data_IF_660937082510
#
_entry.id   IF_660937082510
#
_cell.length_a   1.000
_cell.length_b   1.000
_cell.length_c   1.000
_cell.angle_alpha   90.00
_cell.angle_beta   90.00
_cell.angle_gamma   90.00
#
_symmetry.space_group_name_H-M   'P 1'
#
loop_
_entity.id
_entity.type
_entity.pdbx_description
1 polymer ?
#
# COMPACT_ATOMS: atom_id res chain seq x y z
N UNK A 1 11.71 -5.05 1.29
CA UNK A 1 10.27 -6.23 1.34
C UNK A 1 10.75 -7.84 1.42
N UNK A 2 9.44 -7.76 2.26
CA UNK A 2 9.48 -10.06 2.82
C UNK A 2 9.38 -10.21 1.73
N UNK A 3 10.38 -11.28 1.72
CA UNK A 3 10.49 -12.15 0.51
C UNK A 3 9.60 -12.86 -0.12
N UNK A 4 9.74 -13.78 -1.48
CA UNK A 4 8.91 -14.59 -2.20
C UNK A 4 8.78 -15.96 -0.96
N UNK A 5 9.57 -16.36 -0.42
CA UNK A 5 9.54 -17.48 0.99
C UNK A 5 7.72 -17.98 1.19
N UNK A 6 7.58 -19.31 0.83
CA UNK A 6 6.11 -19.73 1.02
C UNK A 6 5.16 -19.98 0.02
N UNK A 7 4.85 -21.05 0.40
CA UNK A 7 3.53 -21.82 -0.87
C UNK A 7 2.92 -21.00 -1.30
N UNK A 8 2.34 -21.27 -2.71
CA UNK A 8 1.58 -19.91 -3.02
C UNK A 8 0.13 -20.75 -2.54
N UNK A 9 -1.04 -19.44 -2.12
CA UNK A 9 -2.02 -19.86 -1.94
C UNK A 9 -3.37 -19.49 -2.54
N UNK A 10 -4.30 -19.74 -2.31
CA UNK A 10 -5.70 -19.60 -3.51
C UNK A 10 -6.56 -19.55 -2.39
N UNK A 11 -7.10 -17.88 -2.19
CA UNK A 11 -8.42 -18.22 -1.40
C UNK A 11 -9.22 -16.38 -1.73
N UNK A 12 -10.54 -16.78 -1.34
CA UNK A 12 -10.73 -15.55 -1.68
C UNK A 12 -11.44 -14.97 -0.05
N UNK A 13 -11.00 -13.61 0.43
CA UNK A 13 -11.43 -13.19 2.20
C UNK A 13 -12.19 -12.30 1.95
N UNK A 14 -13.42 -12.71 2.70
CA UNK A 14 -14.76 -11.23 2.65
C UNK A 14 -14.68 -11.44 4.15
N UNK A 15 -15.97 -10.33 4.25
CA UNK A 15 -16.58 -10.41 6.04
C UNK A 15 -16.40 -11.38 6.38
N UNK A 16 -17.29 -12.33 5.77
CA UNK A 16 -17.45 -14.01 6.56
C UNK A 16 -15.58 -14.67 7.55
N UNK A 17 -15.12 -14.09 7.28
CA UNK A 17 -13.71 -14.52 7.50
C UNK A 17 -13.48 -13.95 8.99
N UNK A 18 -13.94 -12.59 9.25
CA UNK A 18 -14.31 -11.86 10.68
C UNK A 18 -15.17 -12.05 11.46
N UNK A 19 -14.97 -12.33 12.60
CA UNK A 19 -15.69 -12.94 13.74
C UNK A 19 -17.00 -11.76 14.15
N UNK A 20 -18.67 -11.54 13.52
CA UNK A 20 -19.34 -10.54 14.03
C UNK A 20 -19.31 -9.34 12.99
N UNK A 21 -18.74 -9.56 11.62
CA UNK A 21 -18.46 -8.67 10.55
C UNK A 21 -19.65 -8.89 9.37
N UNK A 22 -20.05 -8.19 8.76
CA UNK A 22 -21.29 -7.90 8.22
C UNK A 22 -20.61 -7.39 6.43
N UNK A 23 -21.28 -7.38 5.69
CA UNK A 23 -20.93 -6.82 4.18
C UNK A 23 -20.48 -5.26 3.90
N UNK A 24 -21.04 -4.87 5.28
CA UNK A 24 -21.03 -3.40 5.24
C UNK A 24 -19.80 -2.86 6.40
N UNK A 25 -19.11 -3.68 6.94
CA UNK A 25 -18.15 -3.97 8.55
C UNK A 25 -16.91 -3.81 7.96
N UNK A 26 -16.61 -4.39 6.71
CA UNK A 26 -15.36 -4.98 6.36
C UNK A 26 -15.58 -4.96 4.95
N UNK A 27 -14.25 -3.45 4.82
CA UNK A 27 -14.14 -3.54 3.09
C UNK A 27 -12.49 -3.08 2.75
N UNK A 28 -11.98 -4.30 2.68
CA UNK A 28 -10.61 -4.03 2.46
C UNK A 28 -10.39 -3.09 1.27
N UNK A 29 -9.65 -2.29 1.78
CA UNK A 29 -9.29 -1.48 0.71
C UNK A 29 -7.62 -1.62 0.53
N UNK A 30 -6.66 -1.91 0.92
CA UNK A 30 -5.74 -2.37 0.96
C UNK A 30 -4.58 -3.78 1.76
N UNK A 31 -4.32 -4.60 1.08
CA UNK A 31 -3.85 -5.65 1.75
C UNK A 31 -1.75 -5.77 1.58
N UNK A 32 -1.45 -6.34 2.51
CA UNK A 32 -0.22 -6.31 2.51
C UNK A 32 0.22 -8.23 2.92
N UNK A 33 1.30 -8.27 2.58
CA UNK A 33 1.75 -9.90 3.28
C UNK A 33 3.27 -9.84 3.90
N UNK A 34 3.56 -10.04 4.90
CA UNK A 34 4.85 -10.49 5.52
C UNK A 34 4.97 -11.47 5.66
N UNK A 35 5.71 -12.48 5.22
CA UNK A 35 6.06 -14.01 5.88
C UNK A 35 4.46 -14.56 5.97
N UNK A 36 4.12 -15.18 6.53
CA UNK A 36 2.85 -15.81 6.75
C UNK A 36 1.88 -14.54 7.61
N UNK A 37 1.94 -13.83 7.30
CA UNK A 37 0.74 -12.67 7.94
C UNK A 37 0.80 -12.05 6.92
N UNK A 38 -1.01 -11.84 6.89
CA UNK A 38 -1.53 -11.17 6.18
C UNK A 38 -1.96 -9.80 6.72
N UNK A 39 -1.80 -8.57 6.48
CA UNK A 39 -2.39 -7.31 6.68
C UNK A 39 -3.70 -6.70 5.45
N UNK A 40 -4.85 -6.18 6.12
CA UNK A 40 -6.05 -5.87 5.13
C UNK A 40 -6.35 -4.65 5.69
N UNK A 41 -6.68 -3.42 4.98
CA UNK A 41 -6.92 -2.30 5.81
C UNK A 41 -8.13 -2.24 5.46
N UNK A 42 -9.37 -2.20 6.72
CA UNK A 42 -10.38 -1.95 6.66
C UNK A 42 -11.42 -1.01 6.65
N UNK A 43 -11.63 -0.34 5.68
CA UNK A 43 -11.90 1.58 5.48
C UNK A 43 -13.41 1.33 5.65
N UNK A 44 -14.23 0.45 6.31
CA UNK A 44 -15.33 0.79 6.64
C UNK A 44 -15.66 1.58 7.49
N UNK A 45 -16.68 2.09 7.52
CA UNK A 45 -17.37 3.38 8.10
C UNK A 45 -17.81 3.25 9.76
N UNK A 46 -16.80 3.92 10.66
CA UNK A 46 -17.12 3.60 11.44
C UNK A 46 -16.21 1.90 12.24
N UNK A 47 -15.62 1.77 11.27
CA UNK A 47 -14.91 0.35 11.86
C UNK A 47 -13.46 0.64 11.13
N UNK A 48 -12.98 1.38 11.21
CA UNK A 48 -11.13 1.42 10.84
C UNK A 48 -10.73 0.72 11.59
N UNK A 49 -9.48 -0.25 10.46
CA UNK A 49 -8.96 -1.48 11.51
C UNK A 49 -8.02 -1.32 10.41
N UNK A 50 -6.42 -2.24 10.97
CA UNK A 50 -5.80 -3.63 9.91
C UNK A 50 -6.26 -4.59 10.66
N UNK A 51 -7.01 -5.61 9.78
CA UNK A 51 -7.24 -6.92 9.79
C UNK A 51 -6.00 -7.58 9.47
N UNK A 52 -5.99 -8.35 10.77
CA UNK A 52 -4.55 -9.83 10.44
C UNK A 52 -4.89 -10.74 10.64
N UNK A 53 -4.14 -11.83 9.68
CA UNK A 53 -4.57 -13.04 9.10
C UNK A 53 -3.34 -14.02 8.89
N UNK A 54 -3.15 -14.76 9.66
CA UNK A 54 -2.41 -16.11 9.93
C UNK A 54 -2.98 -16.76 8.06
N UNK A 55 -1.93 -16.85 7.78
CA UNK A 55 -1.74 -17.72 6.48
C UNK A 55 -1.05 -18.84 6.53
N UNK A 56 -0.50 -19.65 7.41
CA UNK A 56 -0.04 -20.82 7.46
C UNK A 56 -1.05 -22.01 7.00
N UNK A 57 -0.48 -22.89 6.74
CA UNK A 57 -1.07 -23.77 6.10
C UNK A 57 -2.03 -23.76 4.55
N UNK A 58 -1.97 -22.58 4.11
CA UNK A 58 -2.74 -22.48 3.07
C UNK A 58 -3.82 -21.77 3.14
N UNK A 59 -4.23 -21.42 4.98
CA UNK A 59 -5.48 -21.16 5.28
C UNK A 59 -5.86 -19.92 5.22
N UNK A 60 -7.00 -18.83 5.86
CA UNK A 60 -7.01 -17.76 6.40
C UNK A 60 -7.39 -17.28 8.07
N UNK A 61 -6.78 -18.00 8.74
CA UNK A 61 -7.18 -17.91 9.93
C UNK A 61 -7.21 -16.22 10.73
N UNK A 62 -7.97 -15.59 11.01
CA UNK A 62 -8.24 -13.94 11.96
C UNK A 62 -7.42 -14.34 12.85
N UNK A 63 -6.56 -13.30 13.05
CA UNK A 63 -5.46 -13.32 13.89
C UNK A 63 -6.02 -12.55 15.22
N UNK A 64 -6.71 -10.93 14.56
CA UNK A 64 -6.86 -9.94 15.15
C UNK A 64 -7.03 -8.80 14.72
N UNK A 65 -6.98 -7.41 15.29
CA UNK A 65 -7.27 -6.58 14.77
C UNK A 65 -6.55 -5.38 15.47
N UNK A 66 -5.92 -4.92 14.60
CA UNK A 66 -5.31 -3.29 14.87
C UNK A 66 -6.48 -2.33 14.86
N UNK A 67 -6.78 -1.70 16.38
CA UNK A 67 -8.40 -0.51 15.83
C UNK A 67 -7.81 0.53 16.34
N UNK A 68 -6.73 0.63 17.83
CA UNK A 68 -6.85 1.54 18.65
C UNK A 68 -4.94 2.34 18.67
N UNK A 69 -5.27 3.59 18.14
CA UNK A 69 -3.99 4.30 18.60
C UNK A 69 -3.88 5.24 19.34
N UNK A 70 -2.97 5.80 20.50
CA UNK A 70 -2.66 6.50 21.21
C UNK A 70 -2.06 7.98 20.87
N UNK A 71 -2.46 8.50 19.77
CA UNK A 71 -1.60 9.70 19.92
C UNK A 71 -2.41 10.64 20.33
N UNK A 72 -2.07 11.96 21.58
CA UNK A 72 -2.59 12.99 22.06
C UNK A 72 -3.75 13.70 21.96
N UNK A 73 -4.88 13.36 21.14
CA UNK A 73 -6.14 13.55 21.26
C UNK A 73 -7.16 12.93 21.12
N UNK A 74 -7.11 12.25 21.28
CA UNK A 74 -8.67 10.94 21.59
C UNK A 74 -8.77 9.40 21.05
N UNK A 75 -9.02 9.32 22.12
CA UNK A 75 -9.46 8.30 22.51
C UNK A 75 -9.71 6.74 20.91
N UNK A 76 -9.05 6.16 20.90
CA UNK A 76 -9.17 4.66 20.46
C UNK A 76 -9.49 4.97 18.68
N UNK A 77 -9.59 5.84 18.47
CA UNK A 77 -9.66 5.86 16.78
C UNK A 77 -8.62 6.09 15.53
N UNK A 78 -8.76 5.62 14.68
CA UNK A 78 -7.56 6.41 13.51
C UNK A 78 -8.59 7.39 13.16
N UNK A 79 -7.37 8.49 13.03
CA UNK A 79 -7.87 10.08 12.96
C UNK A 79 -8.24 10.40 11.47
N UNK A 80 -8.98 9.43 10.75
CA UNK A 80 -9.18 9.29 9.57
C UNK A 80 -8.91 7.88 8.87
N UNK A 81 -10.22 8.08 7.54
CA UNK A 81 -10.29 6.32 6.94
C UNK A 81 -8.52 5.91 6.51
N UNK A 82 -8.15 4.63 6.94
CA UNK A 82 -6.78 3.93 6.38
C UNK A 82 -6.93 3.67 5.13
N UNK A 83 -5.98 3.81 4.47
CA UNK A 83 -5.79 4.00 2.72
C UNK A 83 -4.54 2.98 2.84
N UNK A 84 -3.18 2.56 3.03
CA UNK A 84 -2.40 1.47 2.86
C UNK A 84 -1.69 1.03 4.64
N UNK A 85 -1.19 -0.16 3.79
CA UNK A 85 -0.55 -0.98 4.50
C UNK A 85 1.19 -1.69 4.49
N UNK A 86 2.01 -1.49 5.47
CA UNK A 86 3.20 -1.74 4.69
C UNK A 86 3.71 -2.51 6.21
N UNK A 87 4.52 -3.49 5.99
CA UNK A 87 5.16 -4.54 7.22
C UNK A 87 6.67 -4.32 6.91
N UNK A 88 7.61 -4.04 7.83
CA UNK A 88 8.90 -4.21 7.24
C UNK A 88 9.68 -4.32 8.62
N UNK A 89 10.53 -5.36 9.61
CA UNK A 89 11.17 -5.66 10.07
C UNK A 89 10.36 -5.95 11.39
N UNK A 90 10.18 -4.95 12.08
CA UNK A 90 9.50 -4.96 13.86
C UNK A 90 8.33 -4.25 13.77
N UNK A 91 8.01 -3.65 12.48
CA UNK A 91 7.02 -2.26 12.53
C UNK A 91 5.84 -2.61 11.02
N UNK A 92 4.61 -2.15 11.71
CA UNK A 92 3.76 -2.04 10.89
C UNK A 92 3.54 -0.66 10.61
N UNK A 93 3.00 -0.07 9.33
CA UNK A 93 2.81 1.31 8.49
C UNK A 93 1.85 1.29 8.06
N UNK A 94 1.08 2.32 8.82
CA UNK A 94 -0.41 2.49 8.31
C UNK A 94 -0.93 4.05 7.92
N UNK A 95 -0.74 4.12 6.92
CA UNK A 95 -1.27 5.66 6.14
C UNK A 95 -2.68 5.67 5.94
N UNK A 96 -3.01 6.97 5.93
CA UNK A 96 -4.58 7.59 6.23
C UNK A 96 -4.72 8.91 5.81
N UNK A 97 -6.26 9.03 6.00
CA UNK A 97 -6.28 10.61 5.38
C UNK A 97 -5.95 11.72 6.56
N UNK A 98 -5.98 11.46 7.42
CA UNK A 98 -6.00 12.24 8.83
C UNK A 98 -4.50 13.03 8.65
N UNK A 99 -3.90 12.67 7.28
CA UNK A 99 -2.27 13.63 7.22
C UNK A 99 -1.29 13.14 8.07
N UNK A 100 -1.12 11.54 8.34
CA UNK A 100 -0.10 10.58 9.14
C UNK A 100 -0.14 9.34 8.50
N UNK A 101 1.01 8.89 9.13
CA UNK A 101 1.22 7.21 8.96
C UNK A 101 1.76 7.28 10.40
N UNK A 102 0.68 5.92 10.83
CA UNK A 102 0.97 5.59 12.13
C UNK A 102 1.85 4.42 12.07
N UNK A 103 2.80 3.84 13.29
CA UNK A 103 3.72 2.72 12.92
C UNK A 103 3.58 2.38 14.54
N UNK A 104 3.08 0.99 13.96
CA UNK A 104 3.00 -0.08 15.23
C UNK A 104 4.15 -0.56 15.69
N UNK A 105 4.16 -1.26 16.67
CA UNK A 105 4.91 -2.32 16.59
C UNK A 105 4.14 -4.16 16.26
N UNK A 106 5.21 -4.80 15.57
CA UNK A 106 4.75 -5.36 14.87
C UNK A 106 4.11 -6.93 15.13
N UNK A 107 4.93 -7.39 16.60
CA UNK A 107 4.49 -8.34 17.54
C UNK A 107 3.30 -8.22 18.68
N UNK A 108 3.56 -7.02 19.06
CA UNK A 108 2.66 -6.55 19.93
C UNK A 108 1.33 -5.50 19.71
N UNK A 109 1.21 -5.41 18.49
CA UNK A 109 0.46 -4.64 17.70
C UNK A 109 0.05 -2.89 18.17
N UNK A 110 0.75 -2.70 19.29
CA UNK A 110 1.03 -1.40 20.30
C UNK A 110 1.38 -0.13 18.81
N UNK A 111 0.69 0.69 19.45
CA UNK A 111 1.35 2.63 18.85
C UNK A 111 2.59 2.33 19.35
N UNK A 112 3.18 3.01 18.70
CA UNK A 112 4.86 3.58 18.88
C UNK A 112 4.81 5.08 18.58
N UNK A 113 4.40 5.42 17.23
CA UNK A 113 4.48 6.52 17.17
C UNK A 113 3.91 7.18 15.95
N UNK A 114 3.70 8.23 15.11
CA UNK A 114 3.27 8.37 13.71
C UNK A 114 4.59 9.77 12.56
N UNK A 115 4.11 9.26 11.17
CA UNK A 115 5.03 10.02 10.73
C UNK A 115 3.66 11.38 10.02
N UNK A 116 3.93 12.66 10.56
CA UNK A 116 2.93 13.54 10.35
C UNK A 116 2.34 13.85 11.36
N UNK A 117 2.27 15.52 11.73
CA UNK A 117 1.37 15.63 13.07
C UNK A 117 -0.16 15.51 13.11
N UNK A 118 -0.70 15.34 12.24
CA UNK A 118 -2.19 15.15 11.77
C UNK A 118 -2.72 16.49 11.21
N UNK A 119 -1.78 17.60 10.78
CA UNK A 119 -2.18 18.82 10.26
C UNK A 119 -1.30 18.94 8.67
N UNK A 120 -2.65 19.37 8.12
CA UNK A 120 -2.25 19.32 6.61
C UNK A 120 -0.86 20.30 6.43
N UNK A 121 -0.06 19.95 5.28
CA UNK A 121 1.34 21.43 5.37
C UNK A 121 2.24 20.60 4.68
N UNK A 122 3.54 21.56 4.50
CA UNK A 122 4.24 21.07 4.16
C UNK A 122 5.84 21.34 4.88
N UNK A 123 5.53 21.63 6.36
CA UNK A 123 6.37 21.68 7.02
C UNK A 123 6.96 20.51 7.91
N UNK A 124 7.97 20.24 8.48
CA UNK A 124 8.94 18.88 8.37
C UNK A 124 8.43 18.08 9.39
N UNK A 125 7.03 17.85 9.99
CA UNK A 125 6.22 17.63 10.27
C UNK A 125 5.36 17.14 10.18
N UNK A 126 4.65 17.77 8.59
CA UNK A 126 3.01 18.10 8.14
C UNK A 126 2.84 16.63 6.80
N UNK A 127 2.04 16.47 6.92
CA UNK A 127 2.05 15.60 5.01
C UNK A 127 0.49 16.10 4.91
N UNK A 128 -0.08 15.64 3.59
CA UNK A 128 -0.93 16.10 2.97
C UNK A 128 -2.08 15.02 3.43
N UNK A 129 -2.63 14.35 2.19
CA UNK A 129 -2.90 12.86 2.39
C UNK A 129 -1.86 11.82 2.17
N UNK A 130 -1.74 10.82 3.18
CA UNK A 130 -0.72 9.66 2.74
C UNK A 130 -1.82 8.75 2.22
N UNK A 131 -1.30 7.82 1.18
CA UNK A 131 -2.48 7.27 0.18
C UNK A 131 -1.56 5.56 0.46
N UNK A 132 -0.06 5.84 0.60
CA UNK A 132 0.35 4.47 0.43
C UNK A 132 2.04 4.66 0.99
N UNK A 133 2.50 3.69 1.10
CA UNK A 133 4.18 3.63 2.22
C UNK A 133 4.84 2.47 2.13
N UNK A 134 6.00 2.19 1.12
CA UNK A 134 6.49 1.40 1.24
C UNK A 134 8.22 1.57 1.93
N UNK A 135 8.98 1.04 2.42
CA UNK A 135 10.44 1.14 2.58
C UNK A 135 11.20 0.31 1.82
N UNK A 136 12.52 1.14 1.61
CA UNK A 136 13.49 0.84 0.73
C UNK A 136 15.18 1.69 1.09
N UNK A 137 16.00 0.37 1.25
CA UNK A 137 17.32 1.16 1.76
C UNK A 137 17.21 2.19 2.79
N UNK A 138 16.30 1.11 4.03
CA UNK A 138 16.19 2.33 4.93
C UNK A 138 15.74 3.46 5.17
N UNK A 139 15.18 3.65 3.68
CA UNK A 139 13.84 5.40 3.83
C UNK A 139 12.44 4.43 3.95
N UNK A 140 12.07 4.95 4.94
CA UNK A 140 10.17 5.03 4.69
C UNK A 140 9.58 6.11 3.79
N UNK A 141 9.14 5.73 2.83
CA UNK A 141 8.41 6.64 1.53
C UNK A 141 6.97 6.73 1.57
N UNK A 142 6.45 7.45 1.89
CA UNK A 142 5.00 8.15 2.03
C UNK A 142 4.59 9.03 0.83
N UNK A 143 3.72 7.94 0.13
CA UNK A 143 3.37 8.94 -0.70
C UNK A 143 1.88 9.58 -0.03
N UNK A 144 2.05 10.91 -0.45
CA UNK A 144 0.36 11.66 -0.34
C UNK A 144 0.63 12.64 -1.31
N UNK A 145 -0.69 13.15 -1.14
CA UNK A 145 -1.77 14.05 -2.31
C UNK A 145 -0.86 14.49 -2.98
N UNK A 146 0.38 15.56 -2.73
CA UNK A 146 1.05 16.43 -3.64
C UNK A 146 2.62 15.83 -3.67
N UNK A 147 3.25 14.83 -2.72
CA UNK A 147 4.35 14.17 -2.49
C UNK A 147 5.03 13.08 -2.41
N UNK A 148 5.81 13.04 -2.35
CA UNK A 148 6.54 11.24 -1.96
C UNK A 148 7.09 11.85 -0.62
N UNK A 149 6.91 11.78 0.20
CA UNK A 149 7.99 11.85 1.21
C UNK A 149 8.82 11.25 1.88
N UNK A 150 10.25 11.31 2.32
CA UNK A 150 11.09 10.18 2.96
C UNK A 150 11.34 10.48 4.24
N UNK A 151 11.40 9.40 5.20
CA UNK A 151 12.12 9.69 5.83
C UNK A 151 13.05 8.81 6.54
N UNK A 152 13.75 8.45 7.04
CA UNK A 152 14.92 7.62 7.42
C UNK A 152 14.24 6.60 8.43
N UNK A 153 14.36 5.46 8.37
CA UNK A 153 14.01 4.04 9.37
C UNK A 153 14.57 4.59 10.30
N UNK A 154 15.51 4.70 10.69
CA UNK A 154 16.12 5.28 12.20
C UNK A 154 15.71 5.86 12.81
N UNK A 155 15.42 7.29 12.61
CA UNK A 155 14.97 8.00 13.09
C UNK A 155 13.54 7.92 13.24
N UNK A 156 12.74 7.09 13.11
CA UNK A 156 11.45 6.47 13.68
C UNK A 156 11.96 5.78 15.18
N UNK A 157 11.40 6.40 16.34
CA UNK A 157 11.63 6.33 17.81
C UNK A 157 10.40 5.94 18.76
N UNK A 158 10.18 5.54 19.45
CA UNK A 158 8.90 5.20 19.92
C UNK A 158 8.34 6.76 20.87
N UNK A 159 7.37 7.72 20.77
CA UNK A 159 6.87 8.98 21.24
C UNK A 159 7.20 9.92 20.27
N UNK A 160 8.04 9.76 19.46
CA UNK A 160 8.62 10.86 18.84
C UNK A 160 7.98 10.62 17.69
N UNK A 161 7.71 12.19 17.18
CA UNK A 161 7.52 12.22 15.75
C UNK A 161 8.62 12.39 14.79
N UNK A 162 8.88 11.65 13.72
CA UNK A 162 9.84 11.78 12.76
C UNK A 162 9.84 12.95 12.22
N UNK A 163 11.08 13.43 12.06
CA UNK A 163 10.96 14.85 10.65
C UNK A 163 10.87 13.90 9.28
N UNK A 164 10.37 14.60 8.59
CA UNK A 164 10.31 14.24 7.05
C UNK A 164 11.77 15.13 6.72
N UNK A 165 12.38 13.76 5.98
CA UNK A 165 13.73 14.32 5.80
C UNK A 165 13.39 14.70 4.37
N UNK A 166 13.14 15.14 3.26
CA UNK A 166 13.10 15.29 1.99
C UNK A 166 11.67 15.17 1.22
N UNK A 167 11.04 15.85 0.67
CA UNK A 167 10.01 15.53 -0.36
C UNK A 167 10.54 16.10 -1.59
N UNK A 168 9.59 14.70 -2.12
CA UNK A 168 9.46 14.96 -4.02
C UNK A 168 8.18 15.80 -4.46
N UNK A 169 8.15 16.63 -5.33
CA UNK A 169 6.92 16.91 -5.95
C UNK A 169 6.13 16.07 -7.05
N UNK A 170 5.34 15.81 -6.98
CA UNK A 170 4.45 15.65 -7.97
C UNK A 170 3.83 16.51 -8.35
N UNK A 171 4.35 16.57 -10.29
CA UNK A 171 3.90 18.23 -11.26
C UNK A 171 2.55 17.98 -10.94
N UNK A 172 2.10 18.56 -10.28
CA UNK A 172 -0.07 18.93 -10.11
C UNK A 172 -0.52 18.43 -9.01
N UNK A 173 -1.98 19.20 -8.74
CA UNK A 173 -2.54 18.57 -7.80
C UNK A 173 -3.14 17.45 -8.31
N UNK A 174 -3.40 16.43 -7.35
CA UNK A 174 -3.10 14.69 -7.64
C UNK A 174 -4.62 14.80 -6.56
N UNK A 175 -6.11 14.66 -6.79
CA UNK A 175 -6.76 14.32 -6.38
C UNK A 175 -6.65 12.65 -6.15
N UNK A 176 -6.04 11.77 -5.97
CA UNK A 176 -5.90 10.40 -5.80
C UNK A 176 -4.90 9.55 -6.32
N UNK A 177 -3.67 9.97 -6.14
CA UNK A 177 -2.35 8.62 -6.33
C UNK A 177 -2.97 7.68 -5.34
N UNK A 178 -2.22 6.79 -5.96
CA UNK A 178 -2.68 5.27 -4.78
C UNK A 178 -1.43 4.38 -4.57
N UNK A 179 -0.60 3.95 -5.28
CA UNK A 179 0.61 3.35 -5.38
C UNK A 179 1.94 3.57 -5.66
N UNK A 180 2.87 3.16 -4.66
CA UNK A 180 4.52 3.00 -5.02
C UNK A 180 4.68 1.67 -5.12
N UNK A 181 5.97 1.70 -6.10
CA UNK A 181 6.70 0.57 -6.00
C UNK A 181 8.24 1.25 -6.48
N UNK A 182 9.01 0.36 -5.90
CA UNK A 182 10.86 0.06 -5.98
C UNK A 182 11.19 -1.23 -7.33
N UNK A 183 11.37 -0.69 -8.47
CA UNK A 183 12.27 -1.63 -9.13
C UNK A 183 14.02 -2.03 -8.49
N UNK A 184 13.81 -3.20 -8.28
CA UNK A 184 15.26 -3.82 -6.96
C UNK A 184 16.19 -3.62 -7.69
N UNK A 185 16.00 -3.82 -9.04
CA UNK A 185 16.78 -4.38 -10.32
C UNK A 185 17.35 -2.44 -10.60
N UNK A 186 16.91 -1.70 -10.75
CA UNK A 186 17.64 -0.17 -11.48
C UNK A 186 17.73 0.87 -10.64
N UNK A 187 16.79 0.37 -9.15
CA UNK A 187 16.84 1.09 -7.96
C UNK A 187 15.34 2.56 -8.24
N UNK A 188 15.02 2.47 -9.28
CA UNK A 188 14.14 3.16 -9.42
C UNK A 188 12.44 3.20 -8.53
N UNK A 189 11.81 4.37 -8.32
CA UNK A 189 10.80 4.69 -7.52
C UNK A 189 9.71 4.94 -8.75
N UNK A 190 8.66 4.00 -8.74
CA UNK A 190 7.63 4.30 -9.42
C UNK A 190 6.05 4.44 -8.74
N UNK A 191 5.28 5.79 -8.91
CA UNK A 191 4.49 6.57 -8.14
C UNK A 191 3.01 6.71 -9.90
N UNK A 192 2.32 6.00 -9.20
CA UNK A 192 1.07 6.01 -9.72
C UNK A 192 0.13 7.51 -9.90
N UNK A 193 -0.16 7.98 -11.23
CA UNK A 193 -0.63 9.61 -11.02
C UNK A 193 -2.13 9.48 -12.13
N UNK A 194 -2.52 10.14 -11.34
CA UNK A 194 -4.40 10.20 -11.49
C UNK A 194 -4.66 10.80 -13.27
N UNK A 195 -3.50 11.85 -13.77
CA UNK A 195 -3.37 12.04 -15.11
C UNK A 195 -3.03 11.10 -16.17
N UNK A 196 -3.09 9.36 -15.98
CA UNK A 196 -3.14 8.22 -16.74
C UNK A 196 -1.40 8.07 -17.13
N UNK A 197 -1.27 8.05 -15.87
CA UNK A 197 0.69 8.05 -15.82
C UNK A 197 0.68 7.87 -14.84
N UNK A 198 2.28 7.28 -15.15
CA UNK A 198 3.19 6.40 -14.07
C UNK A 198 4.74 7.43 -13.48
N UNK A 199 4.73 8.21 -12.99
CA UNK A 199 5.79 9.11 -12.55
C UNK A 199 7.07 8.34 -11.72
N UNK A 200 8.35 8.84 -12.49
CA UNK A 200 9.52 7.79 -11.89
C UNK A 200 10.63 8.83 -11.72
N UNK A 201 11.14 8.38 -10.18
CA UNK A 201 11.97 8.78 -9.61
C UNK A 201 13.62 7.92 -8.92
N UNK A 202 14.57 8.95 -9.27
CA UNK A 202 15.75 7.84 -8.72
C UNK A 202 16.04 8.29 -7.23
N UNK A 203 15.68 7.46 -6.08
CA UNK A 203 16.15 7.61 -4.86
C UNK A 203 17.23 7.41 -3.54
N UNK A 204 18.21 7.23 -5.14
CA UNK A 204 19.90 7.20 -4.25
C UNK A 204 20.30 8.25 -3.87
N UNK A 205 19.97 9.57 -4.62
CA UNK A 205 20.54 11.13 -4.06
C UNK A 205 19.80 11.38 -2.68
N UNK A 206 19.03 11.20 -2.47
CA UNK A 206 18.33 11.38 -0.70
C UNK A 206 18.85 11.20 0.30
N UNK A 207 19.86 10.30 0.47
CA UNK A 207 20.32 10.28 1.66
C UNK A 207 21.55 11.25 2.24
N UNK A 208 21.98 12.37 0.76
CA UNK A 208 22.40 13.64 1.03
C UNK A 208 21.60 15.05 1.34
N UNK A 209 20.77 14.59 1.38
CA UNK A 209 19.37 15.94 1.98
C UNK A 209 19.09 16.02 0.30
N UNK A 210 19.04 15.74 -0.85
CA UNK A 210 18.32 16.22 -1.91
C UNK A 210 17.54 15.37 -2.51
N UNK A 211 16.65 16.54 -2.49
CA UNK A 211 14.85 15.79 -2.96
C UNK A 211 15.52 15.23 -4.57
N UNK A 212 14.83 14.10 -4.66
CA UNK A 212 14.92 13.31 -5.45
C UNK A 212 13.81 13.64 -6.70
N UNK A 213 14.53 13.99 -7.77
CA UNK A 213 13.62 14.98 -9.39
C UNK A 213 13.34 13.85 -10.00
N UNK A 214 12.04 14.25 -10.29
CA UNK A 214 11.28 13.07 -11.39
C UNK A 214 12.45 12.65 -12.84
N UNK A 215 12.55 11.65 -12.79
CA UNK A 215 13.58 11.39 -13.93
C UNK A 215 13.29 10.66 -14.94
N UNK A 216 11.81 10.92 -15.12
CA UNK A 216 10.92 10.43 -16.47
C UNK A 216 9.33 10.33 -15.95
N UNK A 217 8.52 9.73 -16.88
CA UNK A 217 7.36 9.41 -16.97
C UNK A 217 6.70 7.92 -18.13
N UNK A 218 5.94 7.40 -17.29
CA UNK A 218 5.42 6.56 -17.89
C UNK A 218 3.82 6.68 -18.51
N UNK A 219 3.46 7.32 -19.77
CA UNK A 219 2.19 7.03 -20.60
C UNK A 219 1.58 6.09 -20.18
N UNK A 220 0.49 6.08 -19.36
CA UNK A 220 -0.63 4.80 -19.15
C UNK A 220 -2.07 5.11 -19.72
N UNK A 221 -2.54 4.15 -20.65
CA UNK A 221 -3.99 4.24 -20.90
C UNK A 221 -5.17 4.69 -19.89
N UNK A 222 -5.36 3.97 -18.86
CA UNK A 222 -5.67 3.78 -17.61
C UNK A 222 -5.73 4.76 -16.49
N UNK A 223 -6.01 5.45 -15.67
CA UNK A 223 -5.82 6.06 -14.14
C UNK A 223 -5.40 4.62 -13.62
N UNK A 224 -3.87 5.03 -13.28
CA UNK A 224 -3.69 3.67 -12.28
C UNK A 224 -3.82 3.58 -11.04
N UNK A 225 -3.98 2.91 -10.48
CA UNK A 225 -4.22 3.11 -8.67
C UNK A 225 -3.42 2.05 -8.23
N UNK A 226 -2.62 1.26 -8.23
CA UNK A 226 -1.84 0.36 -7.22
C UNK A 226 -0.25 -0.22 -8.68
N UNK A 227 0.35 -0.28 -8.05
CA UNK A 227 1.71 -1.01 -8.83
C UNK A 227 2.47 -1.47 -7.75
N UNK A 228 3.02 -3.02 -8.47
CA UNK A 228 4.40 -3.64 -7.67
C UNK A 228 5.14 -4.20 -8.70
N UNK A 229 6.13 -4.89 -8.37
CA UNK A 229 7.09 -5.60 -9.18
C UNK A 229 7.26 -6.99 -8.85
N UNK A 230 7.57 -8.14 -9.91
CA UNK A 230 7.70 -9.59 -9.26
C UNK A 230 8.30 -9.63 -10.45
N UNK A 231 9.25 -10.51 -9.86
CA UNK A 231 10.37 -10.83 -10.96
C UNK A 231 10.82 -10.01 -12.34
N UNK A 232 10.64 -8.63 -12.13
CA UNK A 232 11.54 -7.69 -12.59
C UNK A 232 10.10 -7.48 -13.81
N UNK A 233 9.26 -7.85 -13.62
CA UNK A 233 7.40 -7.54 -14.39
C UNK A 233 6.82 -6.75 -13.14
N UNK A 234 6.28 -5.12 -14.04
CA UNK A 234 5.71 -4.60 -13.64
C UNK A 234 4.10 -4.71 -13.58
N UNK A 235 3.61 -4.90 -12.60
CA UNK A 235 2.26 -4.90 -12.95
C UNK A 235 1.04 -3.78 -11.96
N UNK A 236 -0.01 -3.60 -12.63
CA UNK A 236 -0.47 -2.50 -12.40
C UNK A 236 -2.39 -2.17 -12.39
N UNK A 237 -2.87 -2.08 -11.53
CA UNK A 237 -3.84 -1.99 -10.80
C UNK A 237 -4.82 -0.30 -11.72
N UNK A 238 -5.89 -0.67 -12.10
CA UNK A 238 -6.38 0.40 -12.86
C UNK A 238 -7.94 0.86 -12.94
N UNK A 239 -8.65 1.51 -13.20
CA UNK A 239 -9.93 1.85 -13.30
C UNK A 239 -9.80 1.88 -14.82
N UNK A 240 -10.84 1.04 -15.20
CA UNK A 240 -10.94 1.28 -16.64
C UNK A 240 -11.24 -0.63 -17.44
N UNK A 241 -10.87 -0.47 -18.88
CA UNK A 241 -11.77 -2.08 -19.13
C UNK A 241 -10.49 -2.98 -19.28
N UNK A 242 -8.94 -2.53 -18.82
CA UNK A 242 -8.02 -3.24 -18.39
C UNK A 242 -7.72 -3.12 -17.27
N UNK A 243 -8.09 -3.41 -15.73
CA UNK A 243 -8.37 -3.65 -14.75
C UNK A 243 -6.79 -3.87 -14.13
N UNK A 244 -6.13 -5.08 -14.47
CA UNK A 244 -4.94 -5.41 -14.30
C UNK A 244 -4.03 -5.98 -15.29
N UNK A 245 -2.92 -5.04 -15.09
CA UNK A 245 -2.12 -5.97 -16.38
C UNK A 245 -0.98 -5.92 -15.76
N UNK A 246 -0.20 -6.38 -17.12
CA UNK A 246 1.33 -6.26 -17.04
C UNK A 246 1.72 -5.37 -18.29
N UNK A 247 2.90 -4.33 -17.84
CA UNK A 247 3.19 -2.81 -18.27
C UNK A 247 4.99 -3.66 -18.63
N UNK A 248 5.03 -2.57 -19.67
CA UNK A 248 6.02 -2.76 -19.68
C UNK A 248 7.11 -1.47 -19.03
N UNK A 249 7.96 -1.76 -18.10
CA UNK A 249 8.52 -0.95 -16.98
C UNK A 249 8.95 0.18 -17.63
N UNK A 250 9.70 0.29 -19.03
CA UNK A 250 10.45 1.01 -19.74
C UNK A 250 9.10 1.91 -20.51
N UNK A 251 8.53 1.86 -20.90
CA UNK A 251 7.18 2.38 -22.19
C UNK A 251 5.76 3.02 -21.47
N UNK A 252 5.60 1.79 -20.45
CA UNK A 252 4.12 2.14 -20.01
C UNK A 252 3.03 1.40 -20.99
N UNK A 253 3.57 0.29 -21.84
CA UNK A 253 2.68 -0.26 -22.50
C UNK A 253 2.00 -1.04 -21.81
N UNK A 254 1.23 -1.54 -22.10
CA UNK A 254 0.08 -2.53 -21.95
C UNK A 254 0.31 -4.14 -22.47
N UNK A 255 1.20 -4.79 -21.75
CA UNK A 255 1.71 -6.02 -22.45
C UNK A 255 0.66 -6.90 -22.35
N UNK A 256 0.16 -7.57 -21.43
CA UNK A 256 -0.74 -7.88 -21.15
C UNK A 256 -1.89 -7.74 -20.23
N UNK A 257 -3.35 -8.02 -20.37
CA UNK A 257 -4.46 -8.15 -19.46
C UNK A 257 -4.39 -9.24 -18.69
N UNK A 258 -4.90 -9.11 -17.80
CA UNK A 258 -5.32 -10.09 -16.72
C UNK A 258 -6.36 -9.26 -15.49
N UNK A 259 -7.27 -8.93 -16.44
CA UNK A 259 -8.61 -9.35 -15.55
C UNK A 259 -9.39 -9.65 -15.46
N UNK A 260 -8.79 -11.27 -15.68
CA UNK A 260 -9.69 -12.47 -15.73
C UNK A 260 -8.72 -13.30 -15.41
N UNK A 261 -8.40 -14.08 -13.80
CA UNK A 261 -7.09 -14.91 -13.53
C UNK A 261 -8.03 -15.71 -13.24
N UNK A 262 -7.15 -16.90 -13.43
CA UNK A 262 -7.94 -18.32 -12.84
C UNK A 262 -9.33 -18.86 -12.73
N UNK A 263 -9.92 -17.78 -13.63
CA UNK A 263 -11.24 -17.89 -13.25
C UNK A 263 -12.43 -16.42 -12.36
N UNK A 264 -11.47 -15.80 -11.92
CA UNK A 264 -11.80 -14.98 -11.59
C UNK A 264 -11.91 -13.31 -12.24
N UNK A 265 -13.07 -13.10 -12.34
CA UNK A 265 -13.12 -11.93 -13.60
C UNK A 265 -12.96 -10.54 -12.16
N UNK A 266 -12.21 -9.85 -12.01
CA UNK A 266 -11.93 -8.56 -11.38
C UNK A 266 -13.04 -7.34 -12.14
N UNK A 267 -13.37 -6.77 -11.06
CA UNK A 267 -14.74 -5.87 -10.82
C UNK A 267 -14.17 -4.50 -11.14
N UNK A 268 -13.50 -4.06 -9.66
CA UNK A 268 -13.36 -3.04 -9.41
C UNK A 268 -11.97 -3.20 -8.54
N UNK A 269 -10.93 -3.96 -9.27
CA UNK A 269 -9.74 -4.06 -7.91
C UNK A 269 -9.16 -2.83 -7.92
N UNK A 270 -8.51 -2.43 -6.97
CA UNK A 270 -7.57 -1.28 -6.26
C UNK A 270 -6.16 -1.57 -5.79
N UNK A 271 -6.05 -2.03 -4.25
CA UNK A 271 -4.78 -2.03 -3.71
C UNK A 271 -4.33 -3.79 -4.29
N UNK A 272 -2.93 -3.67 -4.43
CA UNK A 272 -2.55 -5.32 -4.48
C UNK A 272 -0.99 -5.39 -3.70
N UNK A 273 -0.49 -6.59 -3.25
CA UNK A 273 0.76 -6.63 -3.44
C UNK A 273 0.55 -8.25 -4.17
N UNK A 274 2.04 -8.72 -4.90
CA UNK A 274 2.77 -10.00 -5.09
C UNK A 274 3.83 -10.26 -3.76
N UNK A 275 3.58 -11.36 -2.88
CA UNK A 275 4.23 -12.36 -2.27
C UNK A 275 3.48 -13.37 -2.04
N UNK A 276 4.70 -13.71 -1.85
CA UNK A 276 4.76 -15.86 -1.71
C UNK A 276 4.38 -16.35 -3.26
N UNK A 277 4.76 -16.15 -4.32
CA UNK A 277 4.60 -16.25 -5.78
C UNK A 277 2.65 -16.36 -5.89
N UNK A 278 1.85 -15.34 -4.86
CA UNK A 278 0.52 -14.88 -5.04
C UNK A 278 0.40 -13.67 -5.06
N UNK A 279 -0.71 -13.50 -5.98
CA UNK A 279 -0.92 -12.32 -5.85
C UNK A 279 -2.40 -11.66 -4.97
N UNK A 280 -2.69 -11.03 -4.25
CA UNK A 280 -3.48 -10.65 -3.45
C UNK A 280 -3.91 -9.27 -3.31
N UNK A 281 -5.61 -9.08 -3.89
CA UNK A 281 -5.80 -8.27 -4.93
C UNK A 281 -7.25 -8.12 -3.78
N UNK A 282 -7.35 -6.07 -3.65
CA UNK A 282 -8.65 -5.97 -3.30
C UNK A 282 -9.22 -5.57 -4.55
N UNK A 283 -10.65 -6.37 -4.31
CA UNK A 283 -11.38 -5.79 -5.63
C UNK A 283 -13.12 -5.74 -4.96
N UNK A 284 -13.56 -4.57 -5.42
CA UNK A 284 -15.44 -3.96 -5.06
C UNK A 284 -15.99 -4.80 -5.79
N UNK A 285 -16.45 -5.71 -5.04
CA UNK A 285 -17.66 -6.33 -6.18
C UNK A 285 -19.29 -5.96 -5.82
N UNK A 286 -19.95 -6.54 -6.38
CA UNK A 286 -21.39 -6.05 -6.13
C UNK A 286 -21.92 -5.88 -4.63
N UNK A 287 -21.55 -7.05 -4.00
CA UNK A 287 -21.75 -7.37 -2.63
C UNK A 287 -21.10 -6.66 -0.99
N UNK A 288 -19.83 -5.83 -1.87
CA UNK A 288 -19.08 -5.34 -1.01
C UNK A 288 -17.31 -5.50 -1.32
N UNK A 289 -16.60 -5.77 -0.93
CA UNK A 289 -15.37 -5.40 -0.72
C UNK A 289 -14.31 -7.13 -0.78
N UNK A 290 -14.22 -7.71 -0.95
CA UNK A 290 -13.10 -8.61 -1.07
C UNK A 290 -11.40 -8.80 -1.06
N UNK A 291 -10.38 -9.54 -0.65
CA UNK A 291 -9.20 -10.13 -1.30
C UNK A 291 -9.31 -11.24 -1.57
N UNK A 292 -8.42 -11.29 -2.95
CA UNK A 292 -8.67 -12.51 -3.62
C UNK A 292 -7.21 -12.78 -3.39
N UNK A 293 -6.73 -14.20 -3.22
CA UNK A 293 -5.37 -14.71 -3.04
C UNK A 293 -5.01 -15.22 -4.42
N UNK A 294 -4.41 -15.21 -5.22
CA UNK A 294 -4.41 -15.84 -6.35
C UNK A 294 -3.10 -16.24 -7.29
N UNK A 295 -2.43 -17.26 -7.39
CA UNK A 295 -1.29 -18.07 -7.22
C UNK A 295 -0.69 -17.25 -8.76
N UNK A 296 0.56 -16.69 -8.66
CA UNK A 296 0.59 -16.33 -9.80
C UNK A 296 1.27 -16.86 -11.56
N UNK A 297 1.37 -18.56 -11.08
CA UNK A 297 1.29 -19.58 -12.36
C UNK A 297 -0.34 -19.44 -12.87
N UNK A 298 -1.19 -19.13 -12.50
CA UNK A 298 -2.44 -18.68 -13.04
C UNK A 298 -2.36 -17.35 -13.60
N UNK A 299 -1.54 -16.86 -13.89
CA UNK A 299 -1.64 -15.46 -14.76
C UNK A 299 -0.23 -15.81 -15.77
N UNK A 300 -1.01 -16.89 -16.67
CA UNK A 300 -0.09 -17.31 -18.05
C UNK A 300 -0.35 -16.58 -19.33
#
# INVERSE_FOLDING_TARGET
RGGNDGEPVAFKLDYTDLPGATGTTFRPKDVYVYGDTLYAVNDADNQYSVEVFGLAGGGKKHLGSIKEWKHGEATGKFGGRPNGVTRAHDKIYVTHEGSRTEIFDAKSHQFLTCIGNGSWGTGPTQTVHAFDVLLYKGLVMIHDKRYVNFVEEQAIQSGVTPRIYVRSEHLGETNGTYGMAVDEQTGLLYSTHPAKRIDLFAPDGIREGVSPKRTGQLAYKNVPYDLDFYEGRLFVSSNGTEKFCEVNPRTGEIMKDHTTIGGITLQAPEKFCIRRHTLFITDRVKNGTCVYAIPMSELK
#
